data_IF_173368642284
#
_entry.id   IF_173368642284
#
_cell.length_a   1.000
_cell.length_b   1.000
_cell.length_c   1.000
_cell.angle_alpha   90.00
_cell.angle_beta   90.00
_cell.angle_gamma   90.00
#
_symmetry.space_group_name_H-M   'P 1'
#
loop_
_entity.id
_entity.type
_entity.pdbx_description
1 polymer ?
#
# COMPACT_ATOMS: atom_id res chain seq x y z
N UNK A 1 78.18 18.17 31.46
CA UNK A 1 78.57 18.86 32.40
C UNK A 1 76.96 19.21 33.08
N UNK A 2 76.38 18.13 34.24
CA UNK A 2 76.09 19.09 35.27
C UNK A 2 75.23 19.53 35.59
N UNK A 3 73.88 18.78 36.61
CA UNK A 3 72.71 19.25 36.92
C UNK A 3 73.04 20.10 37.75
N UNK A 4 72.12 20.59 38.87
CA UNK A 4 71.24 19.48 39.63
C UNK A 4 69.46 19.80 39.68
N UNK A 5 68.78 18.99 40.49
CA UNK A 5 67.99 18.65 41.64
C UNK A 5 67.07 20.08 41.70
N UNK A 6 65.70 19.06 42.28
CA UNK A 6 64.95 18.91 43.48
C UNK A 6 63.60 19.75 43.01
N UNK A 7 62.49 19.44 43.68
CA UNK A 7 62.25 18.18 44.56
C UNK A 7 61.09 18.89 45.04
N UNK A 8 59.95 18.09 45.43
CA UNK A 8 58.89 18.47 46.15
C UNK A 8 57.66 17.09 46.30
N UNK A 9 57.58 16.45 47.10
CA UNK A 9 57.07 15.37 47.59
C UNK A 9 55.86 15.55 48.86
N UNK A 10 54.99 15.20 48.64
CA UNK A 10 53.84 14.73 49.47
C UNK A 10 53.17 15.68 50.55
N UNK A 11 52.18 15.20 50.70
CA UNK A 11 50.92 15.33 51.44
C UNK A 11 50.34 16.58 51.30
N UNK A 12 48.98 16.16 51.44
CA UNK A 12 47.31 16.09 52.75
C UNK A 12 46.12 15.99 52.01
N UNK A 13 45.74 14.53 52.55
CA UNK A 13 44.38 13.88 52.25
C UNK A 13 43.78 15.02 53.78
N UNK A 14 42.71 15.74 53.88
CA UNK A 14 41.55 15.04 54.53
C UNK A 14 40.34 16.02 54.31
N UNK A 15 38.87 15.13 54.04
CA UNK A 15 37.92 16.24 54.72
C UNK A 15 37.47 17.13 54.44
N UNK A 16 36.16 17.02 53.45
CA UNK A 16 34.75 17.32 53.52
C UNK A 16 33.90 16.64 53.00
N UNK A 17 33.46 16.10 54.40
CA UNK A 17 31.74 15.14 53.49
C UNK A 17 30.79 16.39 53.47
N UNK A 18 29.54 15.89 52.68
CA UNK A 18 28.52 16.02 53.00
C UNK A 18 27.87 16.92 51.63
N UNK A 19 27.34 17.06 50.61
CA UNK A 19 25.93 17.01 49.85
C UNK A 19 25.85 16.45 48.79
N UNK A 20 25.50 14.82 49.01
CA UNK A 20 24.12 14.18 49.13
C UNK A 20 23.09 14.96 47.70
N UNK A 21 22.71 13.59 47.27
CA UNK A 21 21.54 13.73 46.48
C UNK A 21 21.12 14.36 44.88
N UNK A 22 21.25 14.25 43.98
CA UNK A 22 19.70 14.30 42.72
C UNK A 22 20.35 12.65 42.14
N UNK A 23 20.14 11.45 42.37
CA UNK A 23 19.63 10.51 41.60
C UNK A 23 18.67 10.85 40.76
N UNK A 24 18.49 11.37 39.45
CA UNK A 24 17.43 11.86 38.74
C UNK A 24 17.58 10.57 37.87
N UNK A 25 16.68 9.54 37.92
CA UNK A 25 15.76 8.72 36.85
C UNK A 25 16.32 8.38 35.65
N UNK A 26 17.08 7.77 34.62
CA UNK A 26 16.80 7.16 33.49
C UNK A 26 15.18 6.43 33.26
N UNK A 27 14.54 7.39 33.02
CA UNK A 27 13.17 7.17 33.08
C UNK A 27 12.90 5.76 31.55
N UNK A 28 11.96 5.03 31.47
CA UNK A 28 11.87 3.96 31.01
C UNK A 28 11.51 4.84 29.23
N UNK A 29 12.76 4.44 28.12
CA UNK A 29 12.13 4.94 26.87
C UNK A 29 10.71 4.34 26.54
N UNK A 30 9.51 5.00 26.72
CA UNK A 30 8.53 4.81 26.04
C UNK A 30 9.30 3.91 24.37
N UNK A 31 8.69 2.86 24.70
CA UNK A 31 8.95 2.54 22.78
C UNK A 31 7.63 2.94 22.44
N UNK A 32 7.58 3.92 21.55
CA UNK A 32 6.66 4.31 20.80
C UNK A 32 5.59 3.60 20.32
N UNK A 33 4.29 3.49 20.69
CA UNK A 33 3.22 2.33 20.44
C UNK A 33 3.22 2.12 19.43
N UNK A 34 4.03 1.45 18.47
CA UNK A 34 3.63 1.30 16.93
C UNK A 34 2.08 0.83 17.00
N UNK A 35 1.74 1.95 15.70
CA UNK A 35 0.52 1.81 15.26
C UNK A 35 0.13 0.95 14.85
N UNK A 36 -0.64 -0.28 15.59
CA UNK A 36 -1.07 -1.54 15.43
C UNK A 36 -2.10 -1.22 14.39
N UNK A 37 -2.57 -1.88 13.46
CA UNK A 37 -3.60 -1.27 12.67
C UNK A 37 -4.70 -2.32 13.59
N UNK A 38 -6.13 -1.70 13.84
CA UNK A 38 -6.86 -2.51 14.11
C UNK A 38 -7.12 -3.88 13.34
N UNK A 39 -7.34 -5.07 13.29
CA UNK A 39 -7.65 -5.96 13.00
C UNK A 39 -9.21 -5.64 12.45
N UNK A 40 -9.52 -5.09 11.43
CA UNK A 40 -10.91 -5.73 11.10
C UNK A 40 -11.43 -6.56 11.26
N UNK A 41 -12.96 -6.80 11.44
CA UNK A 41 -13.35 -8.06 11.33
C UNK A 41 -12.87 -9.02 10.54
N UNK A 42 -12.63 -10.70 11.22
CA UNK A 42 -12.23 -11.83 11.05
C UNK A 42 -13.36 -11.86 9.45
N UNK A 43 -12.23 -11.90 8.51
CA UNK A 43 -13.01 -12.78 7.05
C UNK A 43 -14.49 -13.61 7.95
N UNK A 44 -15.36 -13.67 7.32
CA UNK A 44 -16.28 -14.50 6.74
C UNK A 44 -16.11 -15.20 5.86
N UNK A 45 -16.49 -16.49 6.04
CA UNK A 45 -16.40 -17.54 4.61
C UNK A 45 -17.40 -17.47 3.60
N UNK A 46 -17.27 -16.38 2.70
CA UNK A 46 -18.32 -16.08 1.85
C UNK A 46 -17.21 -16.37 0.46
N UNK A 47 -17.62 -17.22 -0.42
CA UNK A 47 -16.98 -17.14 -1.92
C UNK A 47 -17.14 -15.45 -2.31
N UNK A 48 -16.57 -14.94 -2.94
CA UNK A 48 -16.33 -13.81 -3.52
C UNK A 48 -17.16 -14.51 -4.71
N UNK A 49 -17.84 -13.41 -4.93
CA UNK A 49 -19.30 -13.01 -6.09
C UNK A 49 -18.53 -12.40 -7.03
N UNK A 50 -17.66 -13.54 -7.93
CA UNK A 50 -17.04 -12.95 -9.10
C UNK A 50 -17.59 -12.47 -10.25
N UNK A 51 -17.04 -11.24 -9.88
CA UNK A 51 -17.53 -10.22 -11.37
C UNK A 51 -16.83 -10.66 -12.77
N UNK A 52 -18.31 -11.23 -13.32
CA UNK A 52 -17.60 -11.65 -15.17
C UNK A 52 -18.06 -10.57 -16.01
N UNK A 53 -17.21 -10.35 -17.13
CA UNK A 53 -16.89 -9.32 -18.02
C UNK A 53 -17.87 -10.94 -19.27
N UNK A 54 -18.37 -9.66 -20.20
CA UNK A 54 -18.91 -11.06 -21.06
C UNK A 54 -18.43 -11.41 -21.66
N UNK A 55 -17.24 -11.64 -22.25
CA UNK A 55 -16.48 -12.39 -23.17
C UNK A 55 -15.94 -13.66 -21.88
N UNK A 56 -16.02 -13.09 -20.65
CA UNK A 56 -15.66 -14.33 -19.64
C UNK A 56 -16.71 -15.22 -19.31
N UNK A 57 -17.66 -15.55 -20.08
CA UNK A 57 -18.76 -16.38 -20.03
C UNK A 57 -18.79 -17.92 -20.22
N UNK A 58 -17.60 -18.25 -21.34
CA UNK A 58 -17.43 -19.63 -21.06
C UNK A 58 -16.76 -19.95 -19.66
N UNK A 59 -15.86 -19.14 -19.07
CA UNK A 59 -15.12 -19.17 -18.00
C UNK A 59 -15.89 -19.81 -16.77
N UNK A 60 -16.93 -18.58 -16.64
CA UNK A 60 -18.03 -18.97 -15.76
C UNK A 60 -18.85 -20.05 -15.86
N UNK A 61 -19.15 -20.41 -17.07
CA UNK A 61 -19.82 -21.54 -16.96
C UNK A 61 -18.71 -22.66 -16.20
N UNK A 62 -17.68 -23.29 -17.18
CA UNK A 62 -16.57 -24.05 -16.49
C UNK A 62 -16.43 -23.68 -15.48
N UNK A 63 -16.04 -22.36 -14.73
CA UNK A 63 -16.05 -22.86 -12.85
C UNK A 63 -17.54 -23.06 -12.64
N UNK A 64 -18.33 -22.33 -12.79
CA UNK A 64 -20.32 -23.31 -12.45
C UNK A 64 -19.85 -24.37 -12.01
N UNK A 65 -19.37 -25.33 -13.28
CA UNK A 65 -19.32 -26.67 -13.54
C UNK A 65 -18.65 -27.42 -12.20
N UNK A 66 -17.04 -26.64 -12.52
CA UNK A 66 -16.32 -26.98 -11.30
C UNK A 66 -16.68 -27.18 -9.99
N UNK A 67 -17.39 -25.65 -9.62
CA UNK A 67 -17.89 -25.66 -8.88
C UNK A 67 -19.15 -26.77 -8.05
N UNK A 68 -20.19 -27.11 -8.69
CA UNK A 68 -21.13 -28.27 -8.65
C UNK A 68 -20.26 -29.28 -8.28
N UNK A 69 -19.30 -30.78 -9.25
CA UNK A 69 -18.08 -31.05 -9.13
C UNK A 69 -17.90 -31.12 -7.59
N UNK A 70 -17.34 -30.30 -7.18
CA UNK A 70 -16.58 -30.07 -6.00
C UNK A 70 -18.00 -30.28 -4.59
N UNK A 71 -18.45 -29.86 -4.89
CA UNK A 71 -19.67 -30.28 -4.03
C UNK A 71 -20.36 -31.68 -4.08
N UNK A 72 -19.76 -32.01 -5.39
CA UNK A 72 -20.58 -33.69 -5.14
C UNK A 72 -19.33 -34.93 -4.78
N UNK A 73 -17.85 -34.10 -5.05
CA UNK A 73 -17.06 -35.15 -4.18
C UNK A 73 -16.92 -35.38 -2.70
N UNK A 74 -17.89 -34.58 -2.30
CA UNK A 74 -18.05 -34.54 -0.66
C UNK A 74 -19.01 -35.37 -0.32
N UNK A 75 -19.89 -35.99 -1.28
CA UNK A 75 -20.99 -36.94 -0.72
C UNK A 75 -20.65 -38.83 -1.24
N UNK A 76 -20.24 -38.67 -2.56
CA UNK A 76 -20.12 -39.53 -2.94
C UNK A 76 -18.71 -39.87 -4.22
N UNK A 77 -18.03 -40.88 -4.15
CA UNK A 77 -17.20 -41.54 -5.36
C UNK A 77 -16.12 -40.78 -5.76
N UNK A 78 -14.70 -40.37 -4.76
CA UNK A 78 -13.82 -39.45 -4.62
C UNK A 78 -12.78 -39.34 -5.81
N UNK A 79 -12.66 -40.77 -6.16
CA UNK A 79 -11.77 -40.66 -7.08
C UNK A 79 -11.78 -40.63 -8.84
N UNK A 80 -12.75 -40.74 -9.51
CA UNK A 80 -13.60 -40.65 -10.74
C UNK A 80 -13.74 -39.15 -10.78
N UNK A 81 -14.33 -38.46 -9.92
CA UNK A 81 -14.42 -36.79 -10.13
C UNK A 81 -13.61 -35.73 -9.89
N UNK A 82 -12.72 -36.42 -9.11
CA UNK A 82 -11.22 -35.26 -8.96
C UNK A 82 -10.32 -35.44 -10.23
N UNK A 83 -10.59 -36.48 -11.08
CA UNK A 83 -9.45 -36.08 -12.46
C UNK A 83 -10.29 -35.62 -13.42
N UNK A 84 -11.76 -35.54 -12.77
CA UNK A 84 -12.39 -34.58 -14.27
C UNK A 84 -12.93 -33.04 -13.49
N UNK A 85 -11.83 -32.83 -12.68
CA UNK A 85 -12.39 -31.25 -11.91
C UNK A 85 -11.15 -31.12 -12.24
N UNK A 86 -9.77 -31.99 -12.25
CA UNK A 86 -8.45 -31.42 -12.81
C UNK A 86 -8.26 -31.15 -14.42
N UNK A 87 -8.74 -31.70 -15.44
CA UNK A 87 -9.05 -31.65 -16.59
C UNK A 87 -9.92 -30.58 -16.77
N UNK A 88 -10.62 -30.23 -16.12
CA UNK A 88 -11.95 -28.69 -16.25
C UNK A 88 -10.91 -27.34 -15.74
N UNK A 89 -10.28 -27.62 -14.72
CA UNK A 89 -9.24 -26.50 -14.20
C UNK A 89 -8.09 -26.33 -15.57
N UNK A 90 -7.75 -27.12 -15.74
CA UNK A 90 -6.98 -27.19 -16.95
C UNK A 90 -7.51 -26.17 -17.80
N UNK A 91 -8.36 -26.95 -18.42
CA UNK A 91 -9.31 -26.44 -19.83
C UNK A 91 -9.67 -24.83 -19.42
N UNK A 92 -9.86 -24.44 -18.10
CA UNK A 92 -10.34 -23.00 -17.55
C UNK A 92 -8.79 -22.24 -18.04
N UNK A 93 -7.65 -22.89 -17.26
CA UNK A 93 -6.42 -22.05 -16.87
C UNK A 93 -6.07 -21.95 -18.81
N UNK A 94 -6.52 -22.92 -19.66
CA UNK A 94 -6.01 -22.61 -21.49
C UNK A 94 -6.85 -21.32 -21.61
N UNK A 95 -8.31 -21.44 -21.26
CA UNK A 95 -8.99 -20.71 -22.06
C UNK A 95 -9.25 -19.16 -21.47
N UNK A 96 -8.64 -18.98 -20.22
CA UNK A 96 -8.21 -17.64 -19.74
C UNK A 96 -7.08 -17.36 -20.52
N UNK A 97 -6.04 -18.40 -20.84
CA UNK A 97 -4.55 -17.58 -21.86
C UNK A 97 -4.81 -17.09 -23.16
N UNK A 98 -5.73 -18.02 -23.79
CA UNK A 98 -6.59 -17.50 -25.14
C UNK A 98 -7.46 -16.78 -25.20
N UNK A 99 -8.17 -16.49 -24.17
CA UNK A 99 -9.06 -15.23 -24.50
C UNK A 99 -8.43 -14.03 -24.26
N UNK A 100 -7.66 -13.93 -22.92
CA UNK A 100 -7.25 -12.46 -22.58
C UNK A 100 -5.62 -12.42 -23.49
N UNK A 101 -4.95 -13.42 -24.10
CA UNK A 101 -4.15 -13.19 -25.16
C UNK A 101 -4.97 -12.19 -26.66
N UNK A 102 -6.21 -12.69 -26.81
CA UNK A 102 -6.59 -12.01 -28.09
C UNK A 102 -7.98 -11.22 -27.99
N UNK A 103 -7.73 -9.87 -26.66
CA UNK A 103 -8.78 -8.88 -26.75
C UNK A 103 -8.48 -8.40 -27.12
N UNK A 104 -9.83 -7.68 -27.77
CA UNK A 104 -10.25 -6.46 -28.62
C UNK A 104 -9.73 -5.45 -27.48
N UNK A 105 -9.43 -4.17 -28.31
CA UNK A 105 -9.45 -2.90 -27.58
C UNK A 105 -10.25 -2.50 -26.64
N UNK A 106 -11.91 -2.58 -26.70
CA UNK A 106 -12.93 -2.14 -25.91
C UNK A 106 -12.95 -3.31 -24.86
N UNK A 107 -12.89 -4.79 -25.22
CA UNK A 107 -12.30 -5.70 -24.21
C UNK A 107 -11.37 -5.26 -23.15
N UNK A 108 -10.24 -4.40 -23.59
CA UNK A 108 -9.19 -3.98 -22.50
C UNK A 108 -10.04 -2.78 -22.01
N UNK A 109 -9.58 -1.93 -22.43
CA UNK A 109 -10.79 -0.88 -22.02
C UNK A 109 -12.07 -1.19 -20.71
N UNK A 110 -12.54 -2.85 -20.88
CA UNK A 110 -13.43 -3.17 -19.64
C UNK A 110 -12.59 -3.62 -18.55
N UNK A 111 -11.14 -4.31 -18.87
CA UNK A 111 -11.01 -5.07 -17.74
C UNK A 111 -10.49 -4.24 -16.93
N UNK A 112 -9.45 -2.80 -17.85
CA UNK A 112 -9.45 -1.75 -17.04
C UNK A 112 -10.02 -1.06 -16.35
N UNK A 113 -11.06 -1.06 -16.08
CA UNK A 113 -12.60 -0.61 -15.72
C UNK A 113 -13.00 -1.50 -14.98
N UNK A 114 -12.60 -2.67 -14.70
CA UNK A 114 -13.00 -3.82 -13.69
C UNK A 114 -13.39 -3.04 -12.71
N UNK A 115 -14.42 -3.76 -11.72
CA UNK A 115 -14.97 -3.13 -10.48
C UNK A 115 -13.98 -3.45 -9.05
N UNK A 116 -13.21 -5.02 -9.27
CA UNK A 116 -12.25 -5.28 -8.54
C UNK A 116 -10.78 -5.40 -9.55
N UNK A 117 -10.95 -4.17 -9.73
CA UNK A 117 -9.17 -3.97 -9.99
C UNK A 117 -8.60 -3.34 -9.00
N UNK A 118 -7.36 -3.88 -8.50
CA UNK A 118 -6.59 -3.30 -7.35
C UNK A 118 -6.53 -1.83 -7.48
N UNK A 119 -6.52 -0.88 -6.64
CA UNK A 119 -6.39 0.65 -6.36
C UNK A 119 -4.77 0.89 -5.84
N UNK A 120 -4.45 2.13 -6.27
CA UNK A 120 -3.65 2.08 -5.66
C UNK A 120 -2.97 2.03 -4.55
N UNK A 121 -3.84 2.40 -3.15
CA UNK A 121 -3.48 1.66 -2.54
C UNK A 121 -3.39 0.06 -1.94
N UNK A 122 -4.06 -0.68 -3.03
CA UNK A 122 -3.64 -2.27 -2.54
C UNK A 122 -2.21 -2.33 -2.97
N UNK A 123 -1.32 -1.72 -4.09
CA UNK A 123 -0.27 -2.04 -4.36
C UNK A 123 0.62 -1.32 -2.91
N UNK A 124 0.28 -0.07 -2.84
CA UNK A 124 1.05 0.17 -1.58
C UNK A 124 1.15 -0.70 -0.15
N UNK A 125 -0.18 -1.13 0.14
CA UNK A 125 0.23 -2.17 0.88
C UNK A 125 0.84 -3.53 0.45
N UNK A 126 0.55 -4.29 -0.44
CA UNK A 126 1.55 -5.43 -1.09
C UNK A 126 2.92 -4.96 -1.33
N UNK A 127 3.28 -3.91 -1.09
CA UNK A 127 4.78 -3.63 -2.42
C UNK A 127 5.63 -2.84 -1.42
N UNK A 128 4.49 -2.06 -0.62
CA UNK A 128 5.55 -0.89 -0.19
C UNK A 128 5.91 -0.88 1.28
N UNK A 129 7.20 -1.08 1.91
CA UNK A 129 7.19 -1.34 3.46
C UNK A 129 7.14 0.04 3.88
N UNK A 130 7.00 -0.02 5.15
CA UNK A 130 7.13 1.52 6.35
C UNK A 130 6.99 2.26 5.59
N UNK A 131 5.61 2.60 4.46
CA UNK A 131 4.90 4.01 3.99
C UNK A 131 4.59 4.40 4.53
N UNK A 132 4.76 5.62 4.57
CA UNK A 132 4.34 7.06 5.51
C UNK A 132 3.92 8.31 4.61
N UNK A 133 2.55 8.20 4.48
CA UNK A 133 1.39 9.16 3.81
C UNK A 133 1.86 10.53 4.20
N UNK A 134 1.91 11.50 2.83
CA UNK A 134 2.51 12.89 3.04
C UNK A 134 1.31 13.40 2.19
N UNK A 135 1.04 14.81 3.44
CA UNK A 135 -0.68 15.12 2.98
C UNK A 135 -0.44 16.72 2.80
N UNK A 136 -1.11 17.40 1.95
CA UNK A 136 -1.24 18.47 1.77
C UNK A 136 -0.17 19.24 0.61
N UNK A 137 -0.74 20.40 -0.32
CA UNK A 137 -0.37 21.26 -1.29
C UNK A 137 0.76 22.77 -0.82
N UNK A 138 -0.03 22.54 0.37
CA UNK A 138 0.89 23.49 0.63
C UNK A 138 0.68 25.22 0.80
N UNK A 139 -0.51 24.95 -0.28
CA UNK A 139 -1.36 26.83 -0.66
C UNK A 139 -2.66 26.49 -0.14
N UNK A 140 -3.67 25.31 -0.62
CA UNK A 140 -4.74 25.32 -0.96
C UNK A 140 -5.31 24.41 0.24
N UNK A 141 -5.14 23.32 -0.02
CA UNK A 141 -5.34 21.96 1.17
C UNK A 141 -4.97 20.78 0.60
N UNK A 142 -5.88 19.42 1.44
CA UNK A 142 -5.65 18.04 0.76
C UNK A 142 -6.54 17.59 0.04
N UNK A 143 -6.06 17.33 -1.08
CA UNK A 143 -6.53 16.18 -2.24
C UNK A 143 -6.46 14.96 -1.72
N UNK A 144 -7.60 13.96 -1.20
CA UNK A 144 -7.54 12.56 -1.24
C UNK A 144 -7.35 12.05 -2.43
N UNK A 145 -7.69 12.42 -3.10
CA UNK A 145 -7.97 12.01 -4.54
C UNK A 145 -6.01 11.16 -5.17
N UNK A 146 -5.47 11.64 -4.67
CA UNK A 146 -3.96 11.72 -5.07
C UNK A 146 -3.07 11.39 -3.61
N UNK A 147 -2.65 10.31 -3.47
CA UNK A 147 -1.79 9.66 -2.68
C UNK A 147 -0.47 9.57 -2.74
N UNK A 148 0.60 9.72 -1.33
CA UNK A 148 1.76 9.85 -1.49
C UNK A 148 2.50 9.82 -0.32
N UNK A 149 3.31 9.48 -0.74
CA UNK A 149 4.86 9.26 0.89
C UNK A 149 6.04 8.38 0.19
N UNK A 150 6.68 8.83 1.70
CA UNK A 150 8.02 7.63 1.58
C UNK A 150 7.86 6.22 1.73
N UNK A 151 8.16 5.41 0.82
CA UNK A 151 8.46 4.26 1.87
C UNK A 151 9.76 3.55 1.47
N UNK A 152 10.01 2.00 1.65
CA UNK A 152 10.99 1.09 0.99
C UNK A 152 10.20 0.00 0.13
N UNK A 153 10.98 0.57 -1.00
CA UNK A 153 10.61 -0.85 -1.87
C UNK A 153 11.77 -1.51 -2.49
N UNK A 154 12.28 -2.88 -2.20
CA UNK A 154 12.56 -3.95 -2.44
C UNK A 154 13.93 -3.49 -2.00
N UNK A 155 13.93 -2.71 -0.52
CA UNK A 155 15.11 -2.57 0.45
C UNK A 155 15.73 -0.98 -0.73
N UNK A 156 14.81 -0.29 -1.26
CA UNK A 156 15.75 1.11 -1.40
C UNK A 156 14.34 2.30 -1.54
N UNK A 157 14.87 3.34 -0.47
CA UNK A 157 13.77 4.48 -0.25
C UNK A 157 13.39 5.11 -1.99
N UNK A 158 11.92 5.44 -1.81
CA UNK A 158 11.28 5.06 -2.70
C UNK A 158 10.29 6.69 -2.10
N UNK A 159 9.71 7.44 -3.54
CA UNK A 159 8.82 8.29 -3.12
C UNK A 159 7.37 7.62 -4.01
N UNK A 160 6.19 7.44 -3.58
CA UNK A 160 5.27 6.60 -4.36
C UNK A 160 4.38 7.66 -4.13
N UNK A 161 3.69 8.24 -5.46
CA UNK A 161 2.35 9.15 -5.99
C UNK A 161 1.42 8.43 -6.38
N UNK A 162 0.40 8.49 -6.43
CA UNK A 162 -0.82 7.73 -6.66
C UNK A 162 -2.34 8.06 -7.43
N UNK A 163 -3.09 7.87 -8.15
CA UNK A 163 -4.52 8.13 -7.77
C UNK A 163 -5.17 7.13 -7.26
N UNK A 164 -6.09 7.68 -6.00
CA UNK A 164 -6.81 6.62 -5.01
C UNK A 164 -8.27 6.97 -5.58
N UNK A 165 -8.88 5.66 -5.89
CA UNK A 165 -10.15 5.80 -6.37
C UNK A 165 -11.11 5.33 -5.09
N UNK A 166 -10.83 4.74 -3.83
CA UNK A 166 -11.79 3.90 -3.12
C UNK A 166 -12.64 2.32 -3.37
N UNK A 167 -12.58 1.95 -3.16
CA UNK A 167 -13.42 0.20 -2.76
C UNK A 167 -15.09 0.32 -2.58
N UNK A 168 -15.27 0.93 -1.84
CA UNK A 168 -16.62 1.30 -0.80
C UNK A 168 -17.06 3.11 -1.56
N UNK A 169 -18.83 3.05 -1.44
CA UNK A 169 -19.16 4.20 -1.68
C UNK A 169 -18.63 5.20 -0.89
N UNK A 170 -18.63 5.23 0.34
CA UNK A 170 -17.69 6.36 0.73
C UNK A 170 -16.45 6.56 0.73
N UNK A 171 -15.63 5.70 0.61
CA UNK A 171 -14.32 5.59 0.39
C UNK A 171 -14.52 6.98 -1.19
N UNK A 172 -14.74 5.81 -2.32
CA UNK A 172 -14.93 6.61 -3.75
C UNK A 172 -15.25 8.27 -3.56
N UNK A 173 -16.80 8.51 -2.64
CA UNK A 173 -17.04 10.02 -2.39
C UNK A 173 -15.46 10.62 -1.63
N UNK A 174 -15.08 10.26 -0.85
CA UNK A 174 -13.85 10.76 -0.25
C UNK A 174 -12.79 10.99 -1.14
N UNK A 175 -12.30 10.19 -1.63
CA UNK A 175 -11.70 10.07 -3.01
C UNK A 175 -12.04 10.92 -3.89
N UNK A 176 -13.21 11.50 -4.21
CA UNK A 176 -13.92 11.96 -5.78
C UNK A 176 -13.30 11.27 -6.60
N UNK A 177 -13.79 9.92 -6.26
CA UNK A 177 -13.31 8.83 -7.44
C UNK A 177 -12.23 8.16 -8.51
N UNK A 178 -11.20 9.17 -7.55
CA UNK A 178 -9.74 9.18 -8.35
C UNK A 178 -9.35 10.57 -9.13
N UNK A 179 -10.18 11.57 -9.43
CA UNK A 179 -10.58 12.63 -10.09
C UNK A 179 -9.59 13.57 -9.15
N UNK A 180 -8.09 14.12 -9.36
CA UNK A 180 -8.07 15.19 -8.74
C UNK A 180 -8.41 16.41 -9.09
N UNK A 181 -8.12 17.28 -8.02
CA UNK A 181 -8.46 18.98 -8.13
C UNK A 181 -6.86 19.02 -8.33
N UNK A 182 -6.74 20.78 -8.55
CA UNK A 182 -5.86 21.59 -8.77
C UNK A 182 -4.78 20.84 -7.68
N UNK A 183 -5.07 21.66 -6.44
CA UNK A 183 -4.49 21.15 -5.17
C UNK A 183 -3.85 19.23 -5.29
N UNK A 184 -4.52 18.48 -5.57
CA UNK A 184 -4.00 17.54 -5.88
C UNK A 184 -2.54 17.26 -6.75
N UNK A 185 -2.42 17.94 -7.90
CA UNK A 185 -1.66 17.95 -8.78
C UNK A 185 -0.16 18.92 -8.11
N UNK A 186 -0.66 20.00 -7.21
CA UNK A 186 0.19 21.15 -7.16
C UNK A 186 0.67 19.67 -5.53
N UNK A 187 0.22 19.48 -4.90
CA UNK A 187 0.70 18.22 -4.40
C UNK A 187 1.49 16.83 -4.73
N UNK A 188 1.34 16.41 -5.82
CA UNK A 188 1.96 15.90 -6.83
C UNK A 188 3.40 16.16 -6.38
N UNK A 189 3.57 17.65 -6.90
CA UNK A 189 4.82 18.22 -7.85
C UNK A 189 5.37 19.09 -6.32
N UNK A 190 4.88 18.75 -5.32
CA UNK A 190 5.32 19.64 -4.11
C UNK A 190 6.53 18.04 -3.67
N UNK A 191 5.70 16.69 -3.73
CA UNK A 191 6.31 15.45 -3.73
C UNK A 191 7.27 15.07 -4.79
N UNK A 192 7.60 15.37 -5.42
CA UNK A 192 8.68 14.98 -6.57
C UNK A 192 9.59 15.98 -6.13
N UNK A 193 9.08 17.16 -6.25
CA UNK A 193 10.28 18.15 -5.52
C UNK A 193 10.74 17.52 -4.42
N UNK A 194 10.40 17.18 -3.39
CA UNK A 194 11.26 16.44 -2.60
C UNK A 194 11.75 15.44 -2.47
N UNK A 195 11.22 14.55 -3.27
CA UNK A 195 11.80 13.10 -3.72
C UNK A 195 13.48 13.62 -4.30
N UNK A 196 13.61 14.75 -5.40
CA UNK A 196 14.50 15.01 -6.16
C UNK A 196 15.83 15.46 -5.36
N UNK A 197 15.09 16.50 -4.06
CA UNK A 197 16.09 16.88 -3.10
C UNK A 197 16.58 16.20 -2.38
N UNK A 198 16.18 14.73 -2.16
CA UNK A 198 16.82 13.55 -1.36
C UNK A 198 17.25 12.44 -2.27
N UNK A 199 17.54 12.61 -3.08
CA UNK A 199 17.81 11.73 -4.55
C UNK A 199 16.89 10.12 -4.68
N UNK A 200 15.51 10.25 -3.85
CA UNK A 200 14.76 9.77 -3.64
C UNK A 200 13.92 9.26 -5.46
N UNK A 201 14.01 7.66 -5.77
CA UNK A 201 13.54 7.67 -7.41
C UNK A 201 12.21 7.55 -6.88
N UNK A 202 11.37 7.97 -7.89
CA UNK A 202 9.58 8.22 -8.08
C UNK A 202 9.07 7.32 -8.38
N UNK A 203 7.94 6.45 -7.79
CA UNK A 203 7.11 5.60 -8.60
C UNK A 203 5.72 6.42 -8.35
N UNK A 204 4.75 5.80 -9.97
CA UNK A 204 3.73 7.03 -9.99
C UNK A 204 2.81 5.59 -10.54
N UNK A 205 2.08 5.47 -10.10
CA UNK A 205 0.71 4.57 -10.04
C UNK A 205 -0.55 5.94 -10.13
N UNK A 206 -0.98 5.48 -11.98
CA UNK A 206 -1.84 6.40 -12.51
C UNK A 206 -2.78 5.33 -12.63
N UNK A 207 -4.03 5.72 -11.96
CA UNK A 207 -5.50 5.36 -11.96
C UNK A 207 -6.55 6.30 -11.73
N UNK A 208 -6.85 7.07 -12.83
CA UNK A 208 -7.58 8.10 -13.16
C UNK A 208 -8.73 8.17 -14.11
N UNK A 209 -9.79 8.63 -14.05
CA UNK A 209 -10.86 9.03 -15.06
C UNK A 209 -10.47 9.83 -15.79
N UNK A 210 -9.75 11.15 -15.34
CA UNK A 210 -9.52 12.42 -15.46
C UNK A 210 -9.51 13.25 -14.38
N UNK A 211 -8.75 14.82 -14.60
CA UNK A 211 -8.90 15.73 -13.52
C UNK A 211 -10.48 16.38 -13.46
N UNK A 212 -10.90 16.54 -12.28
CA UNK A 212 -12.32 16.64 -11.70
C UNK A 212 -12.50 18.08 -13.01
N UNK A 213 -13.63 17.79 -13.43
CA UNK A 213 -14.02 18.92 -14.13
C UNK A 213 -15.14 19.70 -13.82
N UNK A 214 -14.89 20.23 -12.29
CA UNK A 214 -15.41 20.96 -11.70
C UNK A 214 -15.35 22.94 -11.76
N UNK A 215 -16.60 23.87 -11.25
CA UNK A 215 -16.19 25.28 -11.66
C UNK A 215 -15.01 25.51 -11.07
N UNK A 216 -15.15 25.00 -9.17
CA UNK A 216 -14.35 25.31 -8.40
C UNK A 216 -13.04 24.62 -8.60
N UNK A 217 -12.91 23.75 -9.66
CA UNK A 217 -11.38 23.32 -10.16
C UNK A 217 -10.64 24.25 -11.02
N UNK A 218 -11.61 25.38 -12.32
CA UNK A 218 -11.33 26.01 -12.90
C UNK A 218 -10.68 27.04 -12.13
N UNK A 219 -11.55 27.52 -11.42
CA UNK A 219 -11.27 29.04 -10.49
C UNK A 219 -10.20 29.10 -9.65
N UNK A 220 -9.08 27.95 -9.69
CA UNK A 220 -8.01 27.73 -8.62
C UNK A 220 -6.62 27.25 -9.28
#
# INVERSE_FOLDING_TARGET
MSGPTSGFFLRRQHERQHLSRAAAARGPKRRARAWRPQKGPSLDKNVPVRFYLDFEKPIAELESKINELKSMVSEEGGVSIAAEIEKLQEKVQDLLVEIYAKLTPWQKAQVARHPERPHCLDYINALIDDFTPLAGDRYFGEDAAIVGGVGTFRGRSVMVIGNEKGSDTQSRIKHNFGMANPEGYRKAVRLMEMADKFGLPVITLVDTAGAYPGVAAEER
#
